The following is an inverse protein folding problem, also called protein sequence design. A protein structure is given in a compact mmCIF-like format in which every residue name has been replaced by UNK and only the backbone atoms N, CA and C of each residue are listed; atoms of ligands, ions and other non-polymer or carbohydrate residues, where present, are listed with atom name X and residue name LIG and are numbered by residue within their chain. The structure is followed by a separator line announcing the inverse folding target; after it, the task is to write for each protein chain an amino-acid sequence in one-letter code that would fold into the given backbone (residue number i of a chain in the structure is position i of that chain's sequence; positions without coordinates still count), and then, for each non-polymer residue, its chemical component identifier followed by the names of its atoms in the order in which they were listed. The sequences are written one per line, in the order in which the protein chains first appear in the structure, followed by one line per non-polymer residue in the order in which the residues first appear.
data_IF_350024462605
#
_entry.id   IF_350024462605
#
_cell.length_a   1.000
_cell.length_b   1.000
_cell.length_c   1.000
_cell.angle_alpha   90.00
_cell.angle_beta   90.00
_cell.angle_gamma   90.00
#
_symmetry.space_group_name_H-M   'P 1'
#
loop_
_entity.id
_entity.type
_entity.pdbx_description
1 polymer ?
#
# COMPACT_ATOMS: atom_id res chain seq x y z
N UNK A 1 -13.12 -12.56 14.02
CA UNK A 1 -11.89 -13.41 14.75
C UNK A 1 -10.81 -12.45 14.21
N UNK A 2 -9.78 -12.66 15.86
CA UNK A 2 -8.39 -11.79 15.87
C UNK A 2 -7.26 -12.27 15.16
N UNK A 3 -6.78 -11.76 14.58
CA UNK A 3 -5.56 -11.98 13.67
C UNK A 3 -4.42 -13.21 14.49
N UNK A 4 -4.38 -12.92 15.39
CA UNK A 4 -3.76 -14.14 16.41
C UNK A 4 -4.82 -15.54 15.95
N UNK A 5 -5.42 -15.72 15.89
CA UNK A 5 -6.26 -17.22 15.95
C UNK A 5 -6.29 -17.40 14.53
N UNK A 6 -6.53 -16.13 13.51
CA UNK A 6 -6.81 -16.51 11.96
C UNK A 6 -6.41 -17.00 11.47
N UNK A 7 -4.43 -16.81 11.74
CA UNK A 7 -3.21 -17.07 11.44
C UNK A 7 -3.29 -18.49 12.23
N UNK A 8 -3.53 -18.73 13.62
CA UNK A 8 -3.36 -20.57 13.65
C UNK A 8 -4.44 -21.22 13.41
N UNK A 9 -4.95 -20.94 12.81
CA UNK A 9 -5.97 -21.44 12.27
C UNK A 9 -5.79 -21.58 10.71
N UNK A 10 -5.39 -21.04 9.95
CA UNK A 10 -5.04 -21.30 8.56
C UNK A 10 -4.22 -21.03 7.84
N UNK A 11 -2.60 -20.65 8.78
CA UNK A 11 -1.52 -20.74 8.17
C UNK A 11 -1.12 -22.45 8.05
N UNK A 12 -1.59 -22.98 8.94
CA UNK A 12 -0.89 -25.16 8.83
C UNK A 12 -1.74 -25.34 7.28
N UNK A 13 -3.18 -24.69 6.68
CA UNK A 13 -3.80 -24.92 5.74
C UNK A 13 -2.95 -24.37 3.96
N UNK A 14 -1.86 -23.81 4.45
CA UNK A 14 -1.54 -23.07 3.21
C UNK A 14 -0.87 -24.12 2.16
N UNK A 15 0.13 -25.45 2.57
CA UNK A 15 0.80 -26.14 1.60
C UNK A 15 -0.88 -27.09 0.98
N UNK A 16 -1.89 -27.48 1.87
CA UNK A 16 -2.94 -28.19 1.60
C UNK A 16 -3.58 -27.54 0.37
N UNK A 17 -3.97 -25.72 0.61
CA UNK A 17 -4.18 -24.87 -0.69
C UNK A 17 -3.67 -24.87 -2.42
N UNK A 18 -2.05 -24.97 -1.61
CA UNK A 18 -1.35 -24.84 -3.19
C UNK A 18 -1.69 -26.14 -3.43
N UNK A 19 -1.70 -27.53 -3.23
CA UNK A 19 -1.87 -29.09 -3.60
C UNK A 19 -3.38 -29.16 -4.32
N UNK A 20 -4.26 -28.16 -3.87
CA UNK A 20 -5.73 -28.63 -3.92
C UNK A 20 -5.62 -27.39 -5.25
N UNK A 21 -5.28 -26.59 -5.07
CA UNK A 21 -5.43 -25.46 -6.34
C UNK A 21 -4.74 -26.11 -7.95
N UNK A 22 -3.37 -26.39 -7.26
CA UNK A 22 -2.43 -27.22 -8.42
C UNK A 22 -3.33 -28.37 -9.07
N UNK A 23 -4.05 -29.31 -8.08
CA UNK A 23 -5.22 -30.55 -9.08
C UNK A 23 -5.93 -29.63 -9.52
N UNK A 24 -6.62 -28.74 -8.60
CA UNK A 24 -8.05 -28.21 -9.64
C UNK A 24 -8.32 -27.53 -11.14
N UNK A 25 -6.95 -26.80 -10.93
CA UNK A 25 -6.55 -26.18 -12.10
C UNK A 25 -5.18 -26.96 -13.24
N UNK A 26 -5.38 -27.74 -13.12
CA UNK A 26 -4.52 -28.46 -13.73
C UNK A 26 -4.94 -29.56 -14.89
N UNK A 27 -4.57 -30.65 -15.14
CA UNK A 27 -4.96 -31.29 -16.44
C UNK A 27 -6.13 -32.86 -16.04
N UNK A 28 -7.24 -32.22 -16.11
CA UNK A 28 -8.25 -33.25 -15.51
C UNK A 28 -8.89 -32.76 -13.91
N UNK A 29 -8.89 -31.89 -13.70
CA UNK A 29 -8.92 -31.41 -12.48
C UNK A 29 -10.25 -30.68 -12.32
N UNK A 30 -10.74 -29.78 -11.38
CA UNK A 30 -12.47 -29.27 -11.69
C UNK A 30 -11.76 -28.25 -11.49
N UNK A 31 -12.00 -27.18 -12.43
CA UNK A 31 -12.20 -25.64 -12.94
C UNK A 31 -13.40 -25.07 -11.39
N UNK A 32 -14.40 -25.69 -11.22
CA UNK A 32 -15.18 -24.93 -10.20
C UNK A 32 -14.61 -25.10 -9.03
N UNK A 33 -14.39 -26.09 -8.57
CA UNK A 33 -13.64 -26.00 -7.48
C UNK A 33 -12.44 -25.53 -7.19
N UNK A 34 -11.26 -25.29 -8.61
CA UNK A 34 -10.18 -23.96 -8.64
C UNK A 34 -10.56 -22.87 -8.77
N UNK A 35 -11.85 -22.27 -9.24
CA UNK A 35 -12.50 -21.31 -9.11
C UNK A 35 -12.54 -20.33 -7.72
N UNK A 36 -13.69 -21.37 -6.67
CA UNK A 36 -14.20 -21.33 -5.71
C UNK A 36 -12.74 -21.33 -4.70
N UNK A 37 -12.17 -21.97 -4.67
CA UNK A 37 -10.80 -22.24 -3.72
C UNK A 37 -10.21 -21.12 -3.75
N UNK A 38 -9.56 -20.38 -5.55
CA UNK A 38 -8.94 -19.38 -5.41
C UNK A 38 -9.22 -18.39 -5.02
N UNK A 39 -10.37 -17.82 -4.80
CA UNK A 39 -11.62 -17.05 -3.91
C UNK A 39 -11.27 -17.01 -2.87
N UNK A 40 -11.61 -17.88 -2.24
CA UNK A 40 -11.75 -18.22 -0.83
C UNK A 40 -10.13 -18.41 -0.16
N UNK A 41 -9.23 -18.76 -0.90
CA UNK A 41 -8.31 -18.72 -0.62
C UNK A 41 -7.20 -16.88 -0.64
N UNK A 42 -7.87 -16.03 -1.37
CA UNK A 42 -7.28 -14.64 -1.12
C UNK A 42 -7.12 -14.33 0.00
N UNK A 43 -7.32 -14.33 1.14
CA UNK A 43 -7.10 -13.93 2.33
C UNK A 43 -5.71 -14.39 2.86
N UNK A 44 -5.97 -15.66 2.70
CA UNK A 44 -4.36 -16.77 3.03
C UNK A 44 -2.33 -16.13 2.16
N UNK A 45 -2.84 -15.32 0.97
CA UNK A 45 -1.87 -14.80 0.77
C UNK A 45 -1.57 -13.43 0.64
N UNK A 46 -2.86 -12.74 1.23
CA UNK A 46 -2.62 -11.39 1.63
C UNK A 46 -1.74 -11.21 3.15
N UNK A 47 -2.53 -12.15 3.79
CA UNK A 47 -2.52 -12.17 5.12
C UNK A 47 -0.64 -12.34 5.70
N UNK A 48 -0.61 -13.60 4.71
CA UNK A 48 1.09 -14.07 4.70
C UNK A 48 1.95 -13.53 4.26
N UNK A 49 1.80 -11.44 3.51
CA UNK A 49 2.47 -11.15 2.59
C UNK A 49 2.90 -12.28 1.35
N UNK A 50 2.10 -13.15 0.98
CA UNK A 50 2.67 -13.77 -0.45
C UNK A 50 2.30 -13.02 -1.61
N UNK A 51 1.87 -12.09 -1.73
CA UNK A 51 1.41 -11.24 -3.01
C UNK A 51 1.70 -11.92 -4.13
N UNK A 52 3.40 -11.91 -4.33
CA UNK A 52 3.32 -12.28 -6.05
C UNK A 52 2.67 -14.02 -6.51
N UNK A 53 2.19 -14.65 -4.89
CA UNK A 53 2.21 -16.43 -5.14
C UNK A 53 0.44 -15.81 -5.43
N UNK A 54 0.08 -15.22 -4.54
CA UNK A 54 -1.46 -15.21 -4.53
C UNK A 54 -2.02 -14.32 -5.99
N UNK A 55 -0.65 -13.95 -6.29
CA UNK A 55 -1.59 -12.85 -7.71
C UNK A 55 -1.65 -14.25 -8.89
N UNK A 56 -0.94 -15.04 -9.09
CA UNK A 56 -0.38 -16.11 -10.07
C UNK A 56 -1.71 -17.21 -10.02
N UNK A 57 -1.86 -17.46 -8.75
CA UNK A 57 -2.76 -18.83 -8.49
C UNK A 57 -3.89 -18.31 -8.64
N UNK A 58 -4.58 -16.69 -8.50
CA UNK A 58 -5.62 -16.30 -8.76
C UNK A 58 -5.65 -15.61 -10.07
N UNK A 59 -4.71 -15.45 -10.95
CA UNK A 59 -4.82 -14.87 -12.10
C UNK A 59 -5.12 -16.09 -12.90
N UNK A 60 -4.40 -16.81 -12.82
CA UNK A 60 -4.39 -19.10 -13.66
C UNK A 60 -5.99 -19.19 -13.26
N UNK A 61 -6.92 -18.87 -11.76
CA UNK A 61 -7.91 -19.06 -11.60
C UNK A 61 -9.15 -18.38 -12.41
N UNK A 62 -8.69 -17.24 -13.00
CA UNK A 62 -9.44 -16.10 -13.56
C UNK A 62 -9.59 -16.35 -14.85
N UNK A 63 -8.64 -17.33 -15.76
CA UNK A 63 -8.32 -17.80 -16.93
C UNK A 63 -9.42 -18.58 -16.99
N UNK A 64 -10.23 -19.31 -16.30
CA UNK A 64 -11.00 -20.21 -16.04
C UNK A 64 -12.37 -19.85 -15.99
N UNK A 65 -12.77 -18.81 -15.42
CA UNK A 65 -13.91 -17.89 -15.57
C UNK A 65 -15.31 -18.05 -16.35
N UNK A 66 -16.01 -18.57 -16.52
CA UNK A 66 -17.43 -19.19 -18.02
C UNK A 66 -18.49 -18.77 -17.66
N UNK A 67 -19.35 -18.88 -18.63
CA UNK A 67 -21.17 -18.76 -18.46
C UNK A 67 -21.33 -19.78 -17.14
N UNK A 68 -21.01 -20.61 -16.84
CA UNK A 68 -20.94 -21.22 -15.78
C UNK A 68 -20.80 -21.80 -14.71
N UNK A 69 -19.51 -20.01 -14.40
CA UNK A 69 -19.40 -20.33 -12.80
C UNK A 69 -20.49 -19.39 -12.07
N UNK A 70 -20.40 -20.05 -11.10
CA UNK A 70 -21.25 -19.52 -9.77
C UNK A 70 -21.04 -17.94 -9.36
N UNK A 71 -21.84 -17.07 -9.66
CA UNK A 71 -21.80 -15.79 -9.65
C UNK A 71 -20.59 -15.47 -8.17
N UNK A 72 -21.27 -16.03 -7.15
CA UNK A 72 -20.76 -15.81 -5.73
C UNK A 72 -18.70 -16.45 -6.00
N UNK A 73 -18.28 -17.15 -6.45
CA UNK A 73 -17.15 -17.32 -6.43
C UNK A 73 -16.84 -16.76 -7.31
N UNK A 74 -17.06 -16.23 -8.75
CA UNK A 74 -16.81 -15.03 -9.69
C UNK A 74 -16.45 -14.06 -8.77
N UNK A 75 -17.39 -13.40 -8.22
CA UNK A 75 -17.17 -12.31 -7.06
C UNK A 75 -16.06 -12.17 -6.34
N UNK A 76 -16.01 -13.45 -5.46
CA UNK A 76 -14.78 -13.39 -4.50
C UNK A 76 -13.40 -13.61 -5.06
N UNK A 77 -12.94 -14.31 -6.50
CA UNK A 77 -12.26 -14.24 -6.98
C UNK A 77 -11.66 -12.71 -7.80
N UNK A 78 -13.02 -12.48 -8.63
CA UNK A 78 -12.67 -10.85 -8.59
C UNK A 78 -12.29 -9.68 -7.68
N UNK A 79 -12.96 -10.06 -6.78
CA UNK A 79 -12.24 -9.19 -5.04
C UNK A 79 -11.20 -9.26 -4.85
N UNK A 80 -10.32 -10.31 -5.02
CA UNK A 80 -9.22 -11.05 -4.54
C UNK A 80 -8.12 -11.01 -5.39
N UNK A 81 -8.70 -10.79 -7.10
CA UNK A 81 -7.63 -10.97 -7.86
C UNK A 81 -7.39 -8.95 -7.79
N UNK A 82 -8.32 -8.42 -7.44
CA UNK A 82 -8.04 -6.89 -7.60
C UNK A 82 -7.34 -6.32 -6.64
N UNK A 83 -7.32 -6.87 -5.40
CA UNK A 83 -6.24 -6.46 -4.26
C UNK A 83 -5.47 -6.96 -4.76
N UNK A 84 -4.78 -8.10 -4.84
CA UNK A 84 -3.76 -8.59 -5.47
C UNK A 84 -3.10 -7.54 -6.63
N UNK A 85 -3.85 -7.08 -7.58
CA UNK A 85 -3.00 -6.44 -8.31
C UNK A 85 -3.06 -4.67 -7.94
N UNK A 86 -3.63 -4.12 -6.87
CA UNK A 86 -3.83 -2.84 -6.44
C UNK A 86 -2.18 -1.98 -6.43
N UNK A 87 -1.28 -3.45 -6.16
CA UNK A 87 0.46 -2.80 -5.67
C UNK A 87 1.30 -2.75 -6.93
N UNK A 88 0.87 -4.12 -7.99
CA UNK A 88 1.57 -4.50 -8.83
C UNK A 88 0.99 -3.58 -10.29
N UNK A 89 -0.11 -3.47 -10.34
CA UNK A 89 -0.82 -3.45 -11.78
C UNK A 89 -2.43 -2.39 -11.20
N UNK A 90 -2.42 -1.15 -10.86
CA UNK A 90 -3.35 -0.48 -10.08
C UNK A 90 -4.46 -0.24 -11.51
N UNK A 91 -4.24 -0.63 -12.51
CA UNK A 91 -5.18 0.16 -13.88
C UNK A 91 -5.44 -1.65 -14.57
N UNK A 92 -5.18 -2.76 -13.85
CA UNK A 92 -5.69 -4.20 -13.96
C UNK A 92 -6.64 -4.26 -12.52
N UNK A 93 -6.48 -3.30 -11.17
CA UNK A 93 -7.19 -3.60 -10.27
C UNK A 93 -8.66 -3.65 -10.25
N UNK A 94 -8.86 -1.67 -10.78
CA UNK A 94 -9.95 -0.90 -11.58
C UNK A 94 -10.85 -2.11 -11.84
N UNK A 95 -10.95 -2.37 -12.88
CA UNK A 95 -11.70 -3.28 -14.05
C UNK A 95 -12.29 -4.54 -12.81
N UNK A 96 -11.43 -4.84 -12.26
CA UNK A 96 -11.88 -6.21 -11.39
C UNK A 96 -12.39 -6.18 -10.00
N UNK A 97 -12.38 -4.91 -9.76
CA UNK A 97 -13.32 -4.60 -8.43
C UNK A 97 -14.48 -3.84 -8.88
N UNK A 98 -14.23 -3.28 -10.05
CA UNK A 98 -15.79 -3.19 -10.59
C UNK A 98 -16.48 -4.13 -10.24
N UNK A 99 -15.87 -5.19 -11.15
CA UNK A 99 -16.57 -6.91 -11.27
C UNK A 99 -16.87 -7.22 -10.29
N UNK A 100 -15.86 -7.68 -9.40
CA UNK A 100 -16.90 -7.54 -7.89
C UNK A 100 -17.93 -6.92 -7.26
N UNK A 101 -17.88 -5.61 -7.55
CA UNK A 101 -18.94 -4.42 -7.10
C UNK A 101 -20.46 -5.06 -7.53
N UNK A 102 -20.30 -5.27 -9.20
CA UNK A 102 -21.70 -5.37 -9.61
C UNK A 102 -22.32 -6.48 -9.13
N UNK A 103 -20.92 -7.69 -9.10
CA UNK A 103 -21.49 -9.08 -8.45
C UNK A 103 -22.44 -9.13 -7.62
N UNK A 104 -21.56 -8.13 -6.61
CA UNK A 104 -22.06 -8.39 -4.79
C UNK A 104 -23.29 -7.80 -5.04
N UNK A 105 -23.62 -6.65 -5.68
CA UNK A 105 -25.04 -5.96 -5.87
C UNK A 105 -26.02 -6.96 -6.23
N UNK A 106 -25.83 -7.96 -7.76
CA UNK A 106 -26.82 -8.71 -7.56
C UNK A 106 -26.99 -9.78 -6.88
N UNK A 107 -26.25 -10.54 -6.12
CA UNK A 107 -25.99 -11.50 -5.44
C UNK A 107 -26.62 -10.34 -3.59
N UNK A 108 -26.99 -9.49 -3.92
CA UNK A 108 -27.37 -8.73 -2.35
C UNK A 108 -26.60 -8.95 -1.74
N UNK A 109 -25.10 -9.16 -1.73
CA UNK A 109 -24.25 -9.35 -0.55
C UNK A 109 -23.56 -8.06 0.10
N UNK A 110 -24.51 -7.67 1.15
CA UNK A 110 -24.08 -5.92 1.18
C UNK A 110 -22.42 -5.64 2.04
N UNK A 111 -21.94 -7.02 2.71
CA UNK A 111 -20.90 -7.02 3.27
C UNK A 111 -19.96 -6.94 2.62
N UNK A 112 -19.58 -7.77 1.17
CA UNK A 112 -18.58 -7.95 0.71
C UNK A 112 -18.81 -6.92 -0.52
N UNK A 113 -19.80 -5.92 -0.96
CA UNK A 113 -20.57 -5.08 -1.45
C UNK A 113 -19.35 -3.84 -0.82
N UNK A 114 -19.76 -3.58 0.17
CA UNK A 114 -18.80 -2.79 1.39
C UNK A 114 -17.54 -2.54 1.02
N UNK A 115 -16.97 -4.29 1.40
CA UNK A 115 -15.75 -4.53 1.26
C UNK A 115 -15.14 -4.02 -0.14
N UNK A 116 -15.94 -4.36 -1.20
CA UNK A 116 -15.22 -4.05 -2.46
C UNK A 116 -15.70 -2.49 -2.71
N UNK A 117 -16.32 -1.85 -2.49
CA UNK A 117 -16.27 -0.53 -2.59
C UNK A 117 -15.28 0.17 -1.90
N UNK A 118 -15.11 -0.03 -1.06
CA UNK A 118 -13.93 0.35 0.04
C UNK A 118 -11.99 0.61 -1.18
N UNK A 119 -12.23 -0.75 -1.30
CA UNK A 119 -11.02 -0.93 -2.63
C UNK A 119 -10.85 -0.34 -3.09
N UNK A 120 -12.18 -0.42 -4.04
CA UNK A 120 -11.90 0.41 -5.35
C UNK A 120 -11.86 2.44 -5.17
N UNK A 121 -12.40 2.55 -4.15
CA UNK A 121 -12.45 3.88 -3.26
C UNK A 121 -10.98 4.41 -3.45
N UNK A 122 -10.05 3.48 -2.38
CA UNK A 122 -9.17 3.40 -2.15
C UNK A 122 -7.85 3.62 -3.68
N UNK A 123 -8.33 2.99 -4.57
CA UNK A 123 -7.53 3.01 -5.83
C UNK A 123 -7.52 4.26 -6.44
N UNK A 124 -9.09 4.74 -6.77
CA UNK A 124 -9.56 5.92 -7.28
C UNK A 124 -8.95 6.55 -6.49
N UNK A 125 -8.81 7.11 -5.39
CA UNK A 125 -8.14 8.01 -4.62
C UNK A 125 -6.45 8.23 -4.92
N UNK A 126 -5.97 7.09 -5.02
CA UNK A 126 -4.77 6.85 -5.35
C UNK A 126 -4.58 7.74 -6.98
N UNK A 127 -5.31 6.87 -8.19
CA UNK A 127 -5.32 7.26 -9.37
C UNK A 127 -5.64 8.91 -9.59
N UNK A 128 -6.31 9.97 -8.56
CA UNK A 128 -6.64 11.28 -8.30
C UNK A 128 -7.81 11.32 -8.80
N UNK A 129 -8.93 10.23 -8.98
CA UNK A 129 -9.93 10.20 -9.27
C UNK A 129 -10.78 10.95 -7.69
N UNK A 130 -11.11 11.40 -6.86
CA UNK A 130 -11.51 12.03 -5.51
C UNK A 130 -12.95 11.69 -5.71
N UNK A 131 -13.31 12.55 -7.14
CA UNK A 131 -14.66 12.71 -6.49
C UNK A 131 -15.76 11.41 -6.70
N UNK A 132 -14.95 10.43 -7.42
CA UNK A 132 -15.73 9.19 -7.34
C UNK A 132 -14.93 8.17 -6.48
N UNK A 133 -13.74 8.89 -5.75
CA UNK A 133 -13.35 7.71 -4.44
C UNK A 133 -14.30 8.24 -3.44
N UNK A 134 -14.86 9.44 -3.24
CA UNK A 134 -15.92 9.56 -2.37
C UNK A 134 -17.14 9.30 -2.18
N UNK A 135 -17.62 9.30 -3.45
CA UNK A 135 -19.51 8.83 -4.07
C UNK A 135 -19.01 7.12 -3.22
N UNK A 136 -17.82 6.35 -3.78
CA UNK A 136 -17.93 5.02 -3.56
C UNK A 136 -17.99 4.76 -1.98
N UNK A 137 -17.00 5.88 -1.07
CA UNK A 137 -17.13 5.99 0.59
C UNK A 137 -18.47 6.30 0.62
N UNK A 138 -19.49 6.93 0.09
CA UNK A 138 -20.35 7.47 0.46
C UNK A 138 -21.67 6.37 0.27
N UNK A 139 -21.59 5.72 -0.35
CA UNK A 139 -21.98 3.91 -0.61
C UNK A 139 -21.85 3.03 0.23
N UNK A 140 -20.39 3.00 0.40
CA UNK A 140 -20.14 2.00 1.39
C UNK A 140 -20.68 2.26 2.98
N UNK A 141 -20.83 3.17 3.62
CA UNK A 141 -20.76 3.74 4.95
C UNK A 141 -22.24 3.20 5.01
N UNK A 142 -23.32 3.09 5.19
CA UNK A 142 -24.50 2.46 5.18
C UNK A 142 -24.46 1.23 5.43
N UNK A 143 -24.23 0.20 4.64
CA UNK A 143 -23.38 -0.57 4.18
C UNK A 143 -23.21 -1.33 5.65
N UNK A 144 -21.84 -0.39 5.86
CA UNK A 144 -21.12 -0.62 7.25
C UNK A 144 -21.76 -0.43 8.59
N UNK A 145 -22.10 0.84 8.63
CA UNK A 145 -22.85 0.96 9.97
C UNK A 145 -24.05 -0.13 10.57
N UNK A 146 -24.35 -0.50 9.47
CA UNK A 146 -25.47 -1.71 9.41
C UNK A 146 -24.48 -3.26 9.55
N UNK A 147 -23.98 -3.34 9.59
CA UNK A 147 -23.16 -4.77 9.11
C UNK A 147 -22.27 -5.41 10.64
N UNK A 148 -22.14 -4.20 11.95
CA UNK A 148 -21.44 -4.55 13.27
C UNK A 148 -20.30 -4.96 12.80
N UNK A 149 -19.58 -4.92 11.79
CA UNK A 149 -18.31 -5.26 11.61
C UNK A 149 -17.19 -4.02 12.23
N UNK A 150 -16.41 -4.07 13.12
CA UNK A 150 -15.82 -2.97 13.64
C UNK A 150 -14.49 -2.63 13.05
N UNK A 151 -13.94 -4.01 12.21
CA UNK A 151 -12.70 -4.10 11.60
C UNK A 151 -12.59 -3.37 10.08
N UNK A 152 -13.81 -3.73 9.61
CA UNK A 152 -14.70 -3.11 7.85
C UNK A 152 -14.87 -1.67 7.83
N UNK A 153 -15.65 -1.53 9.05
CA UNK A 153 -15.55 0.28 10.05
C UNK A 153 -13.97 0.72 10.02
N UNK A 154 -13.24 0.15 10.37
CA UNK A 154 -11.77 0.72 10.51
C UNK A 154 -10.86 0.98 9.56
N UNK A 155 -11.00 0.22 8.51
CA UNK A 155 -10.93 0.06 6.79
C UNK A 155 -11.60 1.43 6.00
N UNK A 156 -12.94 1.92 6.48
CA UNK A 156 -13.58 2.59 5.79
C UNK A 156 -13.24 4.32 6.15
N UNK A 157 -12.72 4.30 7.77
CA UNK A 157 -12.10 5.44 8.10
C UNK A 157 -10.52 5.50 8.27
N UNK A 158 -9.97 4.75 7.22
CA UNK A 158 -8.76 4.86 7.19
C UNK A 158 -8.82 4.82 5.84
N UNK A 159 -9.60 4.45 5.27
CA UNK A 159 -9.81 5.42 3.35
C UNK A 159 -10.53 6.93 3.13
N UNK A 160 -11.34 7.18 4.36
CA UNK A 160 -11.32 8.69 4.15
C UNK A 160 -10.12 9.43 4.77
N UNK A 161 -9.83 8.76 5.59
CA UNK A 161 -8.59 9.48 6.51
C UNK A 161 -7.12 9.44 4.66
N UNK A 162 -7.33 9.10 3.87
CA UNK A 162 -5.91 8.96 2.51
C UNK A 162 -6.58 9.85 1.52
N UNK A 163 -8.28 10.33 1.58
CA UNK A 163 -8.62 10.67 0.80
C UNK A 163 -9.07 12.63 1.08
N UNK A 164 -8.50 12.24 2.67
CA UNK A 164 -8.71 13.82 3.21
C UNK A 164 -6.92 14.38 2.88
N UNK A 165 -5.98 13.43 3.56
CA UNK A 165 -4.87 13.77 3.04
C UNK A 165 -4.35 14.21 1.64
N UNK A 166 -4.83 13.11 0.53
CA UNK A 166 -4.65 13.55 -1.10
C UNK A 166 -5.71 14.89 -1.57
N UNK A 167 -6.53 15.17 -0.71
CA UNK A 167 -7.44 16.50 -1.28
C UNK A 167 -6.66 17.64 -0.20
N UNK A 168 -5.71 17.47 0.61
CA UNK A 168 -5.23 18.61 1.13
C UNK A 168 -5.62 19.02 2.33
N UNK A 169 -6.52 17.67 3.17
CA UNK A 169 -7.48 18.54 4.46
C UNK A 169 -6.67 16.92 5.87
N UNK A 170 -5.38 17.47 5.85
CA UNK A 170 -4.79 16.43 6.99
C UNK A 170 -5.26 16.58 8.31
N UNK A 171 -5.70 17.89 8.59
CA UNK A 171 -6.20 17.85 9.95
C UNK A 171 -7.37 17.30 10.38
N UNK A 172 -8.00 16.76 9.43
CA UNK A 172 -9.55 15.96 9.25
C UNK A 172 -9.14 14.91 9.29
N UNK A 173 -7.87 14.28 8.21
CA UNK A 173 -7.49 12.59 8.22
C UNK A 173 -6.96 12.21 9.54
N UNK A 174 -6.95 12.73 10.19
CA UNK A 174 -6.00 12.34 12.12
C UNK A 174 -7.62 11.95 12.82
N UNK A 175 -8.41 13.09 12.86
CA UNK A 175 -9.69 11.97 13.49
C UNK A 175 -10.29 10.69 13.01
N UNK A 176 -9.85 10.43 11.75
CA UNK A 176 -10.38 9.22 10.99
C UNK A 176 -9.27 8.63 11.66
N UNK A 177 -8.40 8.34 11.56
CA UNK A 177 -7.16 7.57 11.69
C UNK A 177 -7.83 6.76 13.48
N UNK A 178 -7.77 7.69 14.50
CA UNK A 178 -7.76 7.74 15.53
C UNK A 178 -9.21 6.74 16.00
N UNK A 179 -10.47 7.01 15.01
CA UNK A 179 -11.63 6.46 14.51
C UNK A 179 -11.38 4.88 14.33
N UNK A 180 -10.33 4.70 12.92
CA UNK A 180 -9.77 3.74 13.20
C UNK A 180 -8.99 2.72 13.83
N UNK A 181 -8.24 3.17 14.42
CA UNK A 181 -7.60 2.44 15.28
C UNK A 181 -8.56 1.80 16.57
N UNK A 182 -9.29 2.79 17.15
CA UNK A 182 -10.57 2.34 18.08
C UNK A 182 -10.76 1.04 17.69
N UNK A 183 -11.39 1.44 16.63
CA UNK A 183 -12.07 0.17 16.20
C UNK A 183 -11.53 -0.88 15.56
N UNK A 184 -9.98 -0.86 14.89
CA UNK A 184 -9.05 -1.78 15.22
C UNK A 184 -8.58 -2.65 16.23
N UNK A 185 -8.35 -2.07 17.08
CA UNK A 185 -8.28 -2.56 18.76
C UNK A 185 -9.26 -3.33 19.05
N UNK A 186 -10.75 -2.73 18.81
CA UNK A 186 -11.73 -3.71 19.44
C UNK A 186 -12.08 -4.45 18.92
N UNK A 187 -11.59 -4.71 17.35
CA UNK A 187 -11.88 -6.13 16.71
C UNK A 187 -10.43 -7.22 16.89
N UNK A 188 -9.48 -6.75 17.94
CA UNK A 188 -8.22 -7.74 17.75
C UNK A 188 -7.55 -7.62 16.52
N UNK A 189 -7.52 -6.70 15.39
CA UNK A 189 -6.95 -6.59 14.38
C UNK A 189 -5.74 -5.77 14.95
N UNK A 190 -4.67 -6.49 15.39
CA UNK A 190 -3.47 -5.94 15.81
C UNK A 190 -2.85 -5.26 15.00
N UNK A 191 -2.53 -6.08 13.49
CA UNK A 191 -1.63 -5.43 12.48
C UNK A 191 -2.39 -4.42 11.58
N UNK A 192 -3.67 -3.70 11.58
CA UNK A 192 -4.41 -2.80 11.45
C UNK A 192 -4.20 -1.68 12.33
N UNK A 193 -4.00 -2.26 13.89
CA UNK A 193 -4.22 -1.12 14.60
C UNK A 193 -2.56 -0.03 14.34
N UNK A 194 -1.54 -1.54 14.33
CA UNK A 194 -0.23 -0.83 14.12
C UNK A 194 0.05 -0.27 12.84
N UNK A 195 -0.35 -0.34 11.73
CA UNK A 195 -0.29 0.73 10.54
C UNK A 195 -1.23 1.87 10.79
N UNK A 196 -2.29 1.74 11.25
CA UNK A 196 -2.97 3.11 11.81
C UNK A 196 -2.00 3.88 12.60
N UNK A 197 -1.28 3.62 12.99
CA UNK A 197 -0.15 3.73 13.97
C UNK A 197 1.34 4.84 13.43
N UNK A 198 1.22 3.85 12.51
CA UNK A 198 2.41 4.41 11.19
C UNK A 198 1.58 5.91 10.99
N UNK A 199 0.31 5.76 10.34
CA UNK A 199 -0.56 6.45 9.38
C UNK A 199 -0.77 7.77 10.31
N UNK A 200 -1.15 8.10 11.69
CA UNK A 200 -0.76 8.80 12.72
C UNK A 200 0.59 9.99 12.19
N UNK A 201 1.39 9.12 12.47
CA UNK A 201 3.07 9.78 12.67
C UNK A 201 3.26 10.38 11.09
N UNK A 202 2.74 10.11 9.95
CA UNK A 202 2.69 10.64 9.06
C UNK A 202 1.78 11.62 8.58
N UNK A 203 0.56 11.55 8.94
CA UNK A 203 -0.53 12.54 9.38
C UNK A 203 0.27 14.09 10.21
N UNK A 204 0.98 12.96 10.99
CA UNK A 204 1.61 14.32 12.09
C UNK A 204 2.92 14.77 11.05
N UNK A 205 3.43 14.14 10.73
CA UNK A 205 4.67 14.96 9.59
C UNK A 205 3.96 15.88 8.80
N UNK A 206 2.75 15.49 7.42
CA UNK A 206 2.12 16.22 6.69
C UNK A 206 1.44 17.62 7.12
N UNK A 207 1.24 17.55 8.62
CA UNK A 207 0.81 18.57 9.60
C UNK A 207 2.05 19.48 9.82
N UNK A 208 3.42 19.24 9.38
CA UNK A 208 4.35 19.78 10.08
C UNK A 208 4.99 19.91 11.54
N UNK A 209 4.23 19.13 12.06
CA UNK A 209 4.57 18.11 13.84
C UNK A 209 5.21 17.64 13.23
N UNK A 210 6.90 17.55 13.31
CA UNK A 210 8.07 16.44 13.19
C UNK A 210 8.20 15.84 14.14
N UNK A 211 7.78 16.53 15.41
CA UNK A 211 8.58 16.37 16.85
C UNK A 211 7.44 14.89 16.66
N UNK A 212 6.28 14.76 17.08
CA UNK A 212 5.21 14.10 17.12
C UNK A 212 5.20 13.07 15.91
N UNK A 213 5.68 13.61 14.98
CA UNK A 213 5.65 12.53 13.98
C UNK A 213 7.28 11.29 14.00
N UNK A 214 8.34 12.27 14.98
CA UNK A 214 9.32 11.26 14.42
C UNK A 214 8.84 10.65 16.70
N UNK A 215 8.00 10.89 17.03
CA UNK A 215 7.73 10.45 18.36
C UNK A 215 6.82 8.75 18.16
N UNK A 216 5.98 9.19 17.41
CA UNK A 216 5.09 8.54 17.20
C UNK A 216 5.89 7.01 16.09
N UNK A 217 6.31 7.58 15.04
CA UNK A 217 7.23 6.42 14.35
C UNK A 217 7.64 5.58 14.97
N UNK A 218 8.60 5.99 15.88
CA UNK A 218 9.61 5.37 16.93
C UNK A 218 8.64 4.66 17.77
N UNK A 219 7.93 5.17 18.31
CA UNK A 219 6.92 4.05 18.99
C UNK A 219 6.36 2.86 18.28
N UNK A 220 5.80 3.24 16.64
CA UNK A 220 5.27 2.22 16.26
C UNK A 220 6.31 1.27 15.80
N UNK A 221 7.39 1.67 15.68
CA UNK A 221 9.03 0.61 15.03
C UNK A 221 9.31 -0.25 16.16
N UNK A 222 9.51 0.65 16.93
CA UNK A 222 9.52 -0.79 18.69
C UNK A 222 8.25 -1.84 18.79
N UNK A 223 6.67 -1.45 18.52
CA UNK A 223 5.94 -1.95 18.10
C UNK A 223 6.11 -3.30 17.29
N UNK A 224 6.80 -2.45 15.85
CA UNK A 224 6.68 -3.74 14.86
C UNK A 224 7.54 -4.59 15.06
N UNK A 225 8.91 -4.43 15.70
CA UNK A 225 9.96 -5.30 15.72
C UNK A 225 9.66 -6.48 16.99
N UNK A 226 8.39 -6.48 17.14
CA UNK A 226 8.08 -7.21 18.44
C UNK A 226 7.27 -7.75 17.83
N UNK A 227 6.10 -7.41 16.62
CA UNK A 227 5.35 -8.18 16.14
C UNK A 227 5.77 -9.39 14.85
N UNK A 228 5.44 -10.37 14.73
CA UNK A 228 5.29 -11.00 13.66
C UNK A 228 5.11 -10.67 12.29
N UNK A 229 6.13 -11.23 11.33
CA UNK A 229 5.46 -10.85 9.74
C UNK A 229 4.98 -9.49 9.27
N UNK A 230 5.71 -8.11 10.50
CA UNK A 230 5.26 -7.32 10.02
C UNK A 230 6.79 -6.34 9.33
N UNK A 231 7.42 -7.47 8.17
CA UNK A 231 8.95 -7.04 7.46
C UNK A 231 8.87 -5.89 6.82
N UNK A 232 7.79 -5.87 5.85
CA UNK A 232 6.88 -4.68 5.31
C UNK A 232 6.83 -3.18 5.73
N UNK A 233 5.77 -3.31 6.84
CA UNK A 233 5.53 -2.28 7.56
C UNK A 233 6.53 -1.57 8.62
N UNK A 234 7.28 -2.58 8.70
CA UNK A 234 8.49 -1.82 9.58
C UNK A 234 9.32 -0.83 8.46
N UNK A 235 9.58 -1.70 6.94
CA UNK A 235 10.31 -0.35 6.36
C UNK A 235 9.75 0.26 5.96
N UNK A 236 8.05 0.06 6.17
CA UNK A 236 7.70 1.47 5.35
C UNK A 236 7.88 2.59 6.40
N UNK A 237 7.24 2.08 7.69
CA UNK A 237 7.84 3.03 9.22
C UNK A 237 9.17 3.65 9.23
N UNK A 238 10.30 2.94 8.73
CA UNK A 238 11.46 3.56 8.67
C UNK A 238 11.72 4.34 7.90
N UNK A 239 11.60 3.79 6.56
CA UNK A 239 11.53 4.86 5.39
C UNK A 239 10.72 6.53 5.72
N UNK A 240 10.05 6.33 6.49
CA UNK A 240 8.88 7.50 6.61
C UNK A 240 9.68 8.73 7.54
N UNK A 241 9.96 7.56 8.45
CA UNK A 241 11.24 8.39 9.58
C UNK A 241 12.35 8.76 9.04
N UNK A 242 13.26 8.08 8.01
CA UNK A 242 14.53 8.41 7.35
C UNK A 242 13.67 10.46 6.67
N UNK A 243 12.60 9.87 5.95
CA UNK A 243 12.25 11.34 5.29
C UNK A 243 11.71 12.08 6.42
N UNK A 244 11.05 12.43 7.89
CA UNK A 244 11.15 12.98 9.28
C UNK A 244 12.37 13.52 8.75
N UNK A 245 13.69 12.99 9.62
CA UNK A 245 14.62 12.71 10.13
C UNK A 245 15.03 13.71 8.47
N UNK A 246 14.97 13.64 7.45
CA UNK A 246 15.61 14.28 6.36
C UNK A 246 15.60 15.92 6.62
N UNK A 247 13.92 16.44 6.43
CA UNK A 247 13.35 17.11 6.64
C UNK A 247 13.81 18.35 7.98
N UNK A 248 14.55 16.78 9.38
CA UNK A 248 14.76 18.09 10.42
C UNK A 248 16.66 18.46 9.89
N UNK A 249 17.06 17.67 9.21
CA UNK A 249 18.49 17.73 8.69
C UNK A 249 19.23 16.94 9.74
N UNK A 250 18.65 16.04 10.26
CA UNK A 250 19.25 15.01 10.84
C UNK A 250 19.88 13.53 10.21
N UNK A 251 20.19 14.27 9.04
CA UNK A 251 20.73 13.22 7.65
C UNK A 251 21.82 11.63 8.15
N UNK A 252 22.27 11.44 8.93
CA UNK A 252 22.87 10.71 9.31
C UNK A 252 21.37 9.23 9.98
N UNK A 253 20.96 10.29 10.72
CA UNK A 253 19.89 9.37 11.38
C UNK A 253 19.19 8.90 10.25
N UNK A 254 18.88 10.04 9.83
CA UNK A 254 18.02 9.66 8.23
C UNK A 254 18.56 8.21 7.13
N UNK A 255 19.71 7.98 6.95
CA UNK A 255 20.73 7.30 6.52
C UNK A 255 20.35 6.23 7.10
N UNK A 256 20.26 5.74 8.74
CA UNK A 256 20.56 4.81 9.62
C UNK A 256 19.13 4.16 9.26
N UNK A 257 18.21 4.83 9.80
CA UNK A 257 16.57 4.11 9.22
C UNK A 257 16.47 3.66 7.96
N UNK A 258 16.89 4.59 6.55
CA UNK A 258 16.91 4.15 5.22
C UNK A 258 17.45 2.89 5.30
N UNK A 259 18.99 2.77 5.63
CA UNK A 259 20.06 1.42 5.24
C UNK A 259 19.08 0.36 6.23
N UNK A 260 18.20 0.49 7.13
CA UNK A 260 17.41 -0.64 8.10
C UNK A 260 15.92 -1.12 6.74
N UNK A 261 15.26 0.26 6.71
CA UNK A 261 14.07 -0.20 5.82
C UNK A 261 14.25 -0.33 4.49
N UNK A 262 14.88 0.05 3.70
CA UNK A 262 14.81 -0.12 2.12
C UNK A 262 14.90 -1.50 1.79
N UNK A 263 15.55 -2.60 1.98
CA UNK A 263 16.28 -3.30 1.95
C UNK A 263 14.69 -4.56 1.96
N UNK A 264 13.63 -4.25 3.23
CA UNK A 264 12.45 -4.75 3.57
C UNK A 264 11.67 -4.20 2.04
N UNK A 265 11.61 -2.96 2.15
CA UNK A 265 10.94 -2.35 0.86
C UNK A 265 11.02 -3.06 -0.27
N UNK A 266 12.12 -3.45 -0.77
CA UNK A 266 12.74 -3.85 -2.20
C UNK A 266 12.14 -5.38 -2.11
N UNK A 267 12.39 -5.89 -0.99
CA UNK A 267 11.52 -7.44 -0.83
C UNK A 267 10.15 -7.48 -1.36
N UNK A 268 9.46 -6.32 -0.54
CA UNK A 268 7.77 -6.21 -1.00
C UNK A 268 7.48 -5.18 -2.11
N UNK A 269 8.37 -4.87 -2.93
CA UNK A 269 8.32 -4.23 -4.21
C UNK A 269 7.72 -2.51 -3.84
N UNK A 270 7.58 -2.16 -3.14
CA UNK A 270 7.49 -1.05 -2.40
C UNK A 270 8.60 0.64 -2.33
N UNK A 271 10.14 0.10 -2.80
CA UNK A 271 11.24 0.64 -2.36
C UNK A 271 11.07 2.08 -3.03
N UNK A 272 10.74 2.28 -4.16
CA UNK A 272 10.49 3.28 -5.43
C UNK A 272 9.51 4.12 -5.09
N UNK A 273 8.23 4.33 -4.15
CA UNK A 273 7.41 4.95 -3.24
C UNK A 273 8.79 6.31 -2.75
N UNK A 274 9.65 5.59 -1.81
CA UNK A 274 10.12 6.07 -0.94
C UNK A 274 11.29 7.18 -1.27
N UNK A 275 11.64 6.68 -2.50
CA UNK A 275 13.53 7.34 -3.11
C UNK A 275 13.43 9.10 -3.04
N UNK A 276 11.89 9.87 -3.34
CA UNK A 276 12.30 11.27 -2.83
C UNK A 276 12.71 11.27 -2.26
N UNK A 277 12.37 10.71 -0.33
CA UNK A 277 13.08 11.55 0.89
C UNK A 277 14.71 11.03 0.87
N UNK A 278 15.24 10.33 0.38
CA UNK A 278 16.72 10.20 0.08
C UNK A 278 17.17 10.76 -1.17
N UNK A 279 16.42 11.58 -1.85
CA UNK A 279 16.86 12.17 -3.21
C UNK A 279 17.33 13.46 -2.38
N UNK A 280 16.38 14.38 -1.33
CA UNK A 280 16.69 15.35 -0.95
C UNK A 280 17.32 15.19 0.14
N UNK A 281 17.68 13.82 0.97
CA UNK A 281 18.75 13.76 1.57
C UNK A 281 20.09 13.98 1.31
N UNK A 282 20.47 13.49 -0.05
CA UNK A 282 21.35 13.01 -0.73
C UNK A 282 21.24 14.94 -1.54
N UNK A 283 20.43 15.80 -1.68
CA UNK A 283 20.90 17.25 -2.14
C UNK A 283 21.33 18.05 -0.70
N UNK A 284 20.45 17.80 0.36
CA UNK A 284 21.17 18.63 1.36
C UNK A 284 22.74 17.84 2.43
N UNK A 285 22.97 16.86 2.01
CA UNK A 285 24.50 16.44 2.21
C UNK A 285 24.98 16.90 0.93
N UNK A 286 24.83 17.79 0.10
CA UNK A 286 25.44 18.51 -1.37
C UNK A 286 25.78 17.44 -2.19
N UNK A 287 25.38 16.42 -2.28
CA UNK A 287 25.66 15.22 -3.38
C UNK A 287 24.58 15.83 -4.16
N UNK A 288 24.41 16.74 -4.57
CA UNK A 288 23.49 16.89 -6.08
C UNK A 288 23.32 15.99 -7.17
N UNK A 289 24.25 15.63 -8.19
CA UNK A 289 24.15 14.71 -8.76
C UNK A 289 24.10 13.61 -8.76
N UNK A 290 23.63 12.70 -7.08
CA UNK A 290 23.07 11.97 -6.65
C UNK A 290 21.59 11.96 -6.97
N UNK A 291 21.58 13.04 -6.25
CA UNK A 291 20.04 13.44 -5.78
C UNK A 291 19.43 13.96 -7.28
N UNK A 292 19.89 14.35 -7.91
CA UNK A 292 19.35 14.33 -9.44
C UNK A 292 18.78 13.09 -10.40
N UNK A 293 20.01 12.41 -10.45
CA UNK A 293 19.53 10.61 -11.00
C UNK A 293 18.57 9.85 -9.83
N UNK A 294 18.26 10.05 -8.36
CA UNK A 294 17.70 9.60 -7.96
C UNK A 294 16.20 10.13 -7.52
N UNK A 295 15.68 11.84 -8.15
CA UNK A 295 14.60 12.04 -8.70
C UNK A 295 14.41 12.01 -10.10
N UNK A 296 15.01 11.63 -10.90
CA UNK A 296 14.59 10.87 -12.00
C UNK A 296 13.96 9.42 -12.45
N UNK A 297 14.70 8.71 -11.63
CA UNK A 297 14.34 7.06 -11.06
C UNK A 297 12.88 7.68 -10.44
N UNK A 298 12.88 8.47 -9.40
CA UNK A 298 10.90 8.62 -9.06
C UNK A 298 10.25 8.61 -9.57
N UNK A 299 10.41 9.64 -10.87
CA UNK A 299 9.76 10.45 -11.42
C UNK A 299 9.62 9.10 -12.40
N UNK A 300 10.50 8.47 -13.20
CA UNK A 300 10.39 7.25 -14.01
C UNK A 300 9.23 6.47 -13.01
N UNK A 301 9.61 5.85 -12.14
CA UNK A 301 8.97 5.35 -10.86
C UNK A 301 6.99 5.40 -10.75
N UNK A 302 7.36 7.09 -10.16
CA UNK A 302 5.59 7.41 -10.17
C UNK A 302 4.63 7.47 -11.63
N UNK A 303 5.84 7.55 -12.83
CA UNK A 303 4.82 7.97 -14.21
C UNK A 303 4.46 6.39 -14.46
N UNK A 304 5.64 5.56 -14.80
CA UNK A 304 5.37 4.04 -15.11
C UNK A 304 4.01 3.77 -14.23
N UNK A 305 3.72 3.84 -13.09
CA UNK A 305 2.67 3.05 -12.60
C UNK A 305 1.52 3.61 -12.03
N UNK A 306 1.67 5.05 -12.77
CA UNK A 306 0.19 6.20 -12.91
C UNK A 306 -0.73 6.57 -11.61
N UNK A 307 0.68 6.86 -10.51
CA UNK A 307 0.44 6.80 -9.06
C UNK A 307 0.69 8.19 -8.47
N UNK A 308 -0.07 8.80 -7.97
CA UNK A 308 0.60 10.13 -7.75
C UNK A 308 0.96 9.99 -6.33
N UNK A 309 1.89 10.97 -5.92
CA UNK A 309 2.83 10.90 -5.06
C UNK A 309 2.31 11.75 -4.06
N UNK A 310 2.25 10.83 -2.36
CA UNK A 310 1.37 11.61 -1.09
C UNK A 310 1.84 12.66 -0.44
N UNK A 311 1.38 13.58 -0.03
CA UNK A 311 1.73 14.62 0.64
C UNK A 311 2.78 14.66 0.82
N UNK A 312 3.59 13.97 1.74
CA UNK A 312 4.87 13.95 2.30
C UNK A 312 5.74 13.77 1.09
N UNK A 313 5.91 12.72 0.49
CA UNK A 313 6.36 12.67 -1.15
C UNK A 313 6.64 13.85 -1.82
N UNK A 314 5.36 14.45 -2.10
CA UNK A 314 5.45 15.74 -3.12
C UNK A 314 6.08 17.01 -2.17
N UNK A 315 5.87 16.81 -0.86
CA UNK A 315 6.71 17.61 -0.33
C UNK A 315 8.23 17.98 -0.57
N UNK A 316 8.26 16.73 -0.26
CA UNK A 316 10.19 16.07 -0.26
C UNK A 316 10.49 16.72 -1.83
N UNK A 317 9.80 15.83 -2.95
CA UNK A 317 10.30 16.29 -3.63
C UNK A 317 10.44 17.72 -4.74
N UNK A 318 9.17 18.25 -3.91
CA UNK A 318 8.80 20.70 -4.34
C UNK A 318 10.19 20.45 -3.35
N UNK A 319 10.96 20.33 -2.46
CA UNK A 319 12.12 21.10 -1.98
C UNK A 319 13.16 20.66 -2.60
N UNK A 320 13.36 19.27 -2.99
CA UNK A 320 14.31 18.97 -3.80
C UNK A 320 14.81 19.41 -5.28
N UNK A 321 13.49 19.65 -5.52
CA UNK A 321 13.28 20.52 -7.25
C UNK A 321 14.18 21.89 -7.23
N UNK A 322 14.03 22.34 -6.20
CA UNK A 322 14.51 23.56 -5.37
C UNK A 322 15.50 23.52 -5.26
N UNK A 323 16.24 22.54 -4.54
CA UNK A 323 17.66 22.87 -4.06
C UNK A 323 18.42 22.34 -5.90
N UNK A 324 18.08 21.43 -6.79
CA UNK A 324 18.82 20.65 -7.52
C UNK A 324 18.50 22.24 -8.63
N UNK A 325 17.36 22.81 -9.40
CA UNK A 325 17.35 24.03 -10.38
C UNK A 325 18.84 25.24 -9.03
N UNK A 326 18.91 25.29 -8.15
CA UNK A 326 20.04 26.21 -7.73
C UNK A 326 21.38 25.72 -7.63
N UNK A 327 21.43 25.13 -7.66
CA UNK A 327 22.62 24.26 -7.23
C UNK A 327 23.04 23.14 -9.02
N UNK A 328 22.76 22.94 -10.18
CA UNK A 328 22.94 22.74 -11.33
C UNK A 328 22.45 23.51 -12.21
N UNK A 329 23.02 23.39 -13.45
CA UNK A 329 22.66 24.29 -14.50
C UNK A 329 21.48 23.27 -15.37
N UNK A 330 20.61 23.37 -15.94
CA UNK A 330 19.50 23.34 -16.46
C UNK A 330 19.93 21.77 -17.81
N UNK A 331 20.90 22.08 -18.20
CA UNK A 331 21.39 21.11 -19.06
C UNK A 331 22.18 19.69 -18.23
N UNK A 332 22.34 19.64 -17.37
CA UNK A 332 23.51 19.10 -16.55
C UNK A 332 22.03 18.54 -15.67
N UNK A 333 21.03 18.91 -15.19
CA UNK A 333 20.38 18.10 -14.42
C UNK A 333 19.31 17.65 -15.28
N UNK A 334 18.81 17.97 -16.64
CA UNK A 334 17.98 16.94 -17.71
C UNK A 334 19.16 16.02 -17.62
N UNK A 335 20.50 15.83 -17.87
CA UNK A 335 20.97 14.42 -18.69
C UNK A 335 21.45 13.63 -16.61
N UNK A 336 20.87 14.19 -15.92
CA UNK A 336 21.69 13.59 -14.50
C UNK A 336 20.01 12.86 -14.63
N UNK A 337 19.38 13.69 -14.31
CA UNK A 337 17.74 13.31 -14.58
C UNK A 337 17.25 11.78 -15.59
N UNK A 338 17.68 12.23 -16.69
CA UNK A 338 17.55 11.09 -17.61
C UNK A 338 18.30 9.70 -17.74
N UNK A 339 19.49 9.54 -17.16
CA UNK A 339 20.99 8.60 -16.20
C UNK A 339 19.59 8.02 -15.34
N UNK A 340 19.09 9.01 -14.00
CA UNK A 340 18.06 7.96 -13.24
C UNK A 340 16.78 7.72 -13.53
N UNK A 341 16.55 8.32 -14.46
CA UNK A 341 14.78 7.66 -15.15
C UNK A 341 15.25 6.27 -15.72
N UNK A 342 16.57 5.89 -16.11
CA UNK A 342 17.50 4.04 -16.70
C UNK A 342 17.58 3.69 -15.32
N UNK A 343 17.48 3.92 -14.13
CA UNK A 343 17.93 3.20 -12.97
C UNK A 343 17.06 1.92 -12.99
N UNK A 344 17.65 0.87 -12.32
CA UNK A 344 17.02 -0.23 -12.00
C UNK A 344 16.54 0.22 -10.15
N UNK A 345 14.93 -0.25 -9.69
CA UNK A 345 15.37 -0.14 -8.69
C UNK A 345 15.82 -0.37 -7.18
N UNK A 346 16.50 -1.42 -7.96
CA UNK A 346 18.29 -2.13 -7.00
C UNK A 346 18.83 -1.05 -7.20
N UNK A 347 19.25 -0.56 -7.98
CA UNK A 347 20.58 0.34 -8.32
C UNK A 347 20.11 1.52 -8.04
N UNK A 348 18.62 2.23 -7.86
CA UNK A 348 18.34 3.46 -7.34
C UNK A 348 18.73 3.28 -5.73
N UNK A 349 18.39 2.04 -5.27
CA UNK A 349 18.34 1.86 -3.69
C UNK A 349 20.13 2.11 -3.24
N UNK A 350 20.42 1.21 -4.41
CA UNK A 350 22.27 1.48 -3.56
C UNK A 350 22.92 2.48 -3.84
N UNK A 351 21.95 3.35 -4.68
CA UNK A 351 22.68 4.82 -4.80
C UNK A 351 22.21 5.38 -3.64
N UNK A 352 21.01 5.34 -3.40
CA UNK A 352 20.54 6.44 -2.20
C UNK A 352 21.16 6.07 -0.60
N UNK A 353 21.83 4.76 -0.86
CA UNK A 353 22.01 4.19 0.45
C UNK A 353 23.97 4.40 0.56
N UNK A 354 24.36 4.88 -0.70
CA UNK A 354 25.84 4.67 -0.61
C UNK A 354 26.16 6.28 -0.23
N UNK A 355 25.30 7.19 0.24
CA UNK A 355 25.64 8.53 0.39
C UNK A 355 25.81 8.55 1.98
#
# INVERSE_FOLDING_TARGET
MPDASWRAAYMPERDNVRAALDWALGPGGDRAVGIALAGASGPIWTELSLYGEGHRRLEAASAHVGADTAATDEARLALWLGLNWALAAPDRAVPALTRAIDLYRRLGDARNLAFALLRLAHEEALAGRFGHAAALLSEAQPLLENAGLPKVLGDYYDYCCVLKALTGKPADARSDLEKALALYRSAGAERYALFTLAQLGDVAWSSGDLDAARSGMLETIALLRKAPLTTVMLGLCLSNLAGAHTERGELDEALAAAREGLPMLVEGGFAWSHVDHLALRAALAGKLAEAARLAGFADSAFEGRKTARQPNEARSREHLQRLLQQGLLPEALARLNAEGAALTEENAVRLALEG
#
